data_IF_817601806333
#
_entry.id   IF_817601806333
#
_cell.length_a   1.000
_cell.length_b   1.000
_cell.length_c   1.000
_cell.angle_alpha   90.00
_cell.angle_beta   90.00
_cell.angle_gamma   90.00
#
_symmetry.space_group_name_H-M   'P 1'
#
loop_
_entity.id
_entity.type
_entity.pdbx_description
1 polymer ?
#
# COMPACT_ATOMS: atom_id res chain seq x y z
N UNK A 1 72.27 10.51 44.50
CA UNK A 1 71.38 10.94 43.09
C UNK A 1 71.44 9.81 42.49
N UNK A 2 69.95 9.32 42.54
CA UNK A 2 69.73 8.61 41.55
C UNK A 2 68.89 9.13 40.07
N UNK A 3 68.96 8.62 39.27
CA UNK A 3 68.03 9.41 38.22
C UNK A 3 66.98 8.37 38.00
N UNK A 4 65.45 8.86 38.06
CA UNK A 4 64.30 7.92 37.56
C UNK A 4 64.06 8.04 36.35
N UNK A 5 64.28 7.35 35.13
CA UNK A 5 63.70 7.39 33.99
C UNK A 5 61.92 7.05 34.18
N UNK A 6 61.37 8.17 33.35
CA UNK A 6 59.74 7.65 32.96
C UNK A 6 59.28 6.75 31.42
N UNK A 7 59.37 6.15 31.26
CA UNK A 7 59.25 5.56 30.02
C UNK A 7 57.45 5.34 29.91
N UNK A 8 57.58 6.54 28.90
CA UNK A 8 56.23 7.11 28.76
C UNK A 8 55.58 6.14 27.39
N UNK A 9 54.57 4.97 27.67
CA UNK A 9 53.98 4.40 26.82
C UNK A 9 52.82 5.11 25.89
N UNK A 10 53.23 4.98 25.25
CA UNK A 10 52.29 5.70 23.90
C UNK A 10 51.72 4.69 23.62
N UNK A 11 49.99 4.71 24.39
CA UNK A 11 49.04 4.22 23.96
C UNK A 11 48.39 4.53 22.02
N UNK A 12 48.90 3.64 21.16
CA UNK A 12 48.23 4.13 19.68
C UNK A 12 46.69 3.55 19.85
N UNK A 13 45.82 4.14 19.71
CA UNK A 13 44.18 3.90 19.61
C UNK A 13 44.25 3.83 18.26
N UNK A 14 43.89 2.50 17.81
CA UNK A 14 43.46 2.36 16.78
C UNK A 14 41.67 2.43 16.82
N UNK A 15 41.76 3.74 16.20
CA UNK A 15 40.26 3.83 16.08
C UNK A 15 39.82 3.08 15.00
N UNK A 16 39.51 1.78 15.07
CA UNK A 16 39.14 0.77 13.97
C UNK A 16 37.60 2.11 13.30
N UNK A 17 37.53 2.01 12.23
CA UNK A 17 36.34 2.71 11.99
C UNK A 17 35.09 1.86 11.66
N UNK A 18 34.76 1.59 12.66
CA UNK A 18 33.46 1.34 12.64
C UNK A 18 32.28 1.60 11.49
N UNK A 19 32.72 1.02 10.32
CA UNK A 19 31.49 1.34 9.15
C UNK A 19 30.14 1.29 9.77
N UNK A 20 29.34 2.23 10.21
CA UNK A 20 27.80 2.00 10.52
C UNK A 20 27.32 0.93 8.86
N UNK A 21 26.95 0.00 9.59
CA UNK A 21 26.18 -0.52 8.50
C UNK A 21 24.94 0.38 7.52
N UNK A 22 25.25 0.52 6.66
CA UNK A 22 24.86 1.51 5.68
C UNK A 22 22.73 0.92 6.10
N UNK A 23 22.22 2.11 6.35
CA UNK A 23 20.81 1.72 6.31
C UNK A 23 20.05 2.82 5.92
N UNK A 24 18.62 2.02 5.32
CA UNK A 24 17.78 2.91 4.94
C UNK A 24 16.29 2.79 5.74
N UNK A 25 15.95 3.98 5.70
CA UNK A 25 14.46 4.17 6.26
C UNK A 25 13.57 4.40 5.44
N UNK A 26 12.20 3.50 5.36
CA UNK A 26 11.06 3.53 4.61
C UNK A 26 9.87 3.64 4.96
N UNK A 27 9.10 4.26 4.44
CA UNK A 27 7.55 4.02 4.33
C UNK A 27 6.69 3.12 3.54
N UNK A 28 6.36 2.43 4.12
CA UNK A 28 5.26 1.43 3.17
C UNK A 28 4.02 1.46 2.90
N UNK A 29 3.05 1.72 2.30
CA UNK A 29 1.91 1.22 2.17
C UNK A 29 1.54 -0.26 1.78
N UNK A 30 2.34 -0.72 1.30
CA UNK A 30 1.82 -2.25 1.21
C UNK A 30 1.86 -2.74 2.50
N UNK A 31 1.20 -4.06 2.29
CA UNK A 31 0.82 -4.70 3.70
C UNK A 31 2.26 -5.01 4.38
N UNK A 32 2.78 -5.12 5.94
CA UNK A 32 3.89 -5.49 6.48
C UNK A 32 4.62 -6.72 5.95
N UNK A 33 3.12 -8.10 6.03
CA UNK A 33 3.74 -9.25 5.77
C UNK A 33 4.52 -9.83 3.87
N UNK A 34 4.33 -8.44 3.40
CA UNK A 34 5.05 -8.64 1.82
C UNK A 34 5.90 -7.56 2.08
N UNK A 35 5.87 -6.26 2.67
CA UNK A 35 7.19 -4.70 2.59
C UNK A 35 8.17 -5.64 3.14
N UNK A 36 7.84 -6.85 4.38
CA UNK A 36 9.21 -7.66 5.41
C UNK A 36 9.69 -8.40 4.31
N UNK A 37 8.81 -8.98 3.47
CA UNK A 37 10.13 -10.05 2.37
C UNK A 37 10.61 -9.22 1.37
N UNK A 38 10.04 -8.03 1.06
CA UNK A 38 10.91 -7.75 -0.40
C UNK A 38 12.33 -6.66 0.46
N UNK A 39 11.92 -5.85 1.45
CA UNK A 39 13.35 -5.47 2.01
C UNK A 39 13.86 -6.70 2.89
N UNK A 40 13.51 -7.35 3.33
CA UNK A 40 14.30 -8.55 3.54
C UNK A 40 15.42 -9.35 2.46
N UNK A 41 14.76 -9.17 1.06
CA UNK A 41 15.95 -9.81 -0.32
C UNK A 41 16.74 -8.66 -0.62
N UNK A 42 15.99 -7.02 -0.29
CA UNK A 42 16.74 -5.91 -0.80
C UNK A 42 18.12 -6.26 0.12
N UNK A 43 18.02 -6.25 1.51
CA UNK A 43 19.23 -6.32 2.40
C UNK A 43 19.68 -7.19 2.08
N UNK A 44 19.34 -8.51 1.98
CA UNK A 44 20.60 -9.98 1.50
C UNK A 44 21.04 -10.13 0.18
N UNK A 45 20.43 -8.55 -0.59
CA UNK A 45 21.33 -9.08 -2.22
C UNK A 45 22.35 -7.72 -1.71
N UNK A 46 22.16 -6.65 -0.93
CA UNK A 46 22.67 -5.17 -0.80
C UNK A 46 23.55 -5.40 0.28
N UNK A 47 23.42 -6.15 1.52
CA UNK A 47 24.02 -5.66 2.89
C UNK A 47 23.32 -4.72 3.78
N UNK A 48 22.59 -3.72 2.86
CA UNK A 48 21.87 -2.81 3.59
C UNK A 48 20.77 -2.78 4.34
N UNK A 49 20.75 -2.58 5.46
CA UNK A 49 19.50 -2.81 6.35
C UNK A 49 18.13 -1.60 6.31
N UNK A 50 17.11 -2.28 6.28
CA UNK A 50 15.87 -1.36 5.98
C UNK A 50 15.18 -1.61 7.21
N UNK A 51 14.87 -0.13 7.94
CA UNK A 51 13.79 0.14 8.87
C UNK A 51 12.76 0.66 8.15
N UNK A 52 11.60 0.27 8.12
CA UNK A 52 10.23 0.59 7.42
C UNK A 52 9.54 0.69 8.58
N UNK A 53 8.23 1.86 8.43
CA UNK A 53 6.75 1.87 9.17
C UNK A 53 5.48 1.86 7.84
N UNK A 54 4.90 0.84 8.53
CA UNK A 54 3.34 0.93 7.66
C UNK A 54 1.90 1.88 8.27
N UNK A 55 1.85 2.91 6.96
CA UNK A 55 1.07 3.62 6.35
C UNK A 55 0.34 2.99 5.94
N UNK A 56 -1.16 3.39 5.69
CA UNK A 56 -2.10 4.09 4.49
C UNK A 56 -2.05 4.80 3.51
N UNK A 57 -2.31 5.01 2.32
CA UNK A 57 -2.04 5.97 1.24
C UNK A 57 -2.11 7.22 1.80
N UNK A 58 -3.23 7.89 2.25
CA UNK A 58 -3.21 9.56 2.59
C UNK A 58 -2.84 9.17 3.75
N UNK A 59 -2.13 8.80 5.03
CA UNK A 59 -1.42 8.70 5.95
C UNK A 59 0.22 8.80 5.42
N UNK A 60 0.76 7.69 4.85
CA UNK A 60 2.13 8.19 3.92
C UNK A 60 2.23 9.55 3.60
N UNK A 61 1.38 9.98 2.41
CA UNK A 61 1.14 11.51 1.41
C UNK A 61 1.37 12.35 2.65
N UNK A 62 0.69 12.29 3.54
CA UNK A 62 0.48 13.81 4.66
C UNK A 62 1.92 13.38 5.64
N UNK A 63 2.28 12.38 5.87
CA UNK A 63 3.37 12.52 6.60
C UNK A 63 4.75 13.16 5.75
N UNK A 64 5.15 12.19 4.26
CA UNK A 64 5.68 12.90 3.87
C UNK A 64 5.55 14.36 3.44
N UNK A 65 4.87 14.68 3.14
CA UNK A 65 4.39 16.33 2.96
C UNK A 65 4.90 17.11 4.25
N UNK A 66 4.33 16.63 5.27
CA UNK A 66 4.73 17.40 6.57
C UNK A 66 6.47 17.26 7.17
N UNK A 67 7.31 16.01 6.66
CA UNK A 67 8.59 16.01 6.94
C UNK A 67 9.58 16.68 5.29
N UNK A 68 8.81 17.10 4.54
CA UNK A 68 9.12 17.50 3.39
C UNK A 68 10.61 18.76 3.37
N UNK A 69 10.44 19.00 3.90
CA UNK A 69 11.91 19.94 4.61
C UNK A 69 13.19 19.35 5.15
N UNK A 70 12.98 18.24 5.43
CA UNK A 70 13.61 17.53 6.56
C UNK A 70 13.04 15.95 6.17
N UNK A 71 13.40 15.46 5.60
CA UNK A 71 13.17 14.08 5.24
C UNK A 71 13.28 12.81 6.23
N UNK A 72 12.34 12.03 6.31
CA UNK A 72 12.78 11.08 7.80
C UNK A 72 13.05 9.81 6.92
N UNK A 73 13.01 9.76 5.53
CA UNK A 73 12.69 8.14 5.14
C UNK A 73 13.56 8.56 3.96
N UNK A 74 13.78 7.40 2.81
CA UNK A 74 15.06 7.46 1.77
C UNK A 74 13.58 7.06 0.87
N UNK A 75 12.90 6.07 1.22
CA UNK A 75 11.77 5.03 -0.19
C UNK A 75 10.49 5.15 0.61
N UNK A 76 9.40 5.53 0.11
CA UNK A 76 8.60 5.10 -0.02
C UNK A 76 7.66 4.25 -1.14
N UNK A 77 7.62 2.85 -0.32
CA UNK A 77 7.43 1.47 -1.07
C UNK A 77 5.51 0.71 -1.04
N UNK A 78 4.82 0.23 -2.26
CA UNK A 78 4.21 0.11 -2.01
C UNK A 78 2.57 1.25 -2.11
N UNK A 79 1.50 0.43 -2.40
CA UNK A 79 0.25 1.33 -2.91
C UNK A 79 -0.03 1.84 -3.85
N UNK A 80 -1.21 2.39 -4.68
CA UNK A 80 -1.42 2.84 -5.86
C UNK A 80 -0.51 3.92 -6.77
N UNK A 81 -0.32 4.05 -7.86
CA UNK A 81 0.70 5.09 -8.28
C UNK A 81 -0.56 6.59 -8.26
N UNK A 82 -1.58 6.47 -8.10
CA UNK A 82 -2.04 8.06 -8.30
C UNK A 82 -1.98 8.68 -6.65
N UNK A 83 -1.59 7.99 -5.90
CA UNK A 83 -1.10 8.37 -4.68
C UNK A 83 0.38 9.04 -4.40
N UNK A 84 1.51 8.41 -5.23
CA UNK A 84 2.42 9.17 -5.97
C UNK A 84 2.41 10.12 -6.98
N UNK A 85 1.40 10.07 -8.08
CA UNK A 85 1.17 11.76 -8.96
C UNK A 85 0.94 12.64 -7.80
N UNK A 86 -0.31 12.28 -6.92
CA UNK A 86 -0.56 13.62 -6.17
C UNK A 86 0.98 13.79 -5.46
N UNK A 87 2.15 13.03 -4.67
CA UNK A 87 2.94 13.46 -4.44
C UNK A 87 4.05 14.10 -5.38
N UNK A 88 4.32 13.79 -6.15
CA UNK A 88 4.98 14.42 -7.81
C UNK A 88 4.37 15.60 -7.73
N UNK A 89 2.77 16.07 -7.42
CA UNK A 89 2.54 17.03 -7.47
C UNK A 89 3.02 18.43 -6.56
N UNK A 90 3.39 17.86 -5.12
CA UNK A 90 3.64 18.34 -3.93
C UNK A 90 5.26 18.51 -4.01
N UNK A 91 5.75 17.68 -5.07
CA UNK A 91 7.53 17.53 -5.14
C UNK A 91 7.87 17.13 -3.77
N UNK A 92 7.56 15.78 -3.54
CA UNK A 92 7.85 15.01 -2.22
C UNK A 92 8.69 14.00 -2.84
N UNK A 93 8.69 13.34 -4.07
CA UNK A 93 9.35 12.68 -4.96
C UNK A 93 10.57 12.97 -5.65
N UNK A 94 11.44 11.94 -5.87
CA UNK A 94 12.90 12.53 -6.81
C UNK A 94 12.75 11.65 -7.49
N UNK A 95 13.33 12.13 -8.86
CA UNK A 95 13.70 11.81 -10.26
C UNK A 95 14.71 10.70 -10.38
N UNK A 96 13.97 9.39 -10.55
CA UNK A 96 14.99 7.93 -10.58
C UNK A 96 14.71 7.55 -11.51
N UNK A 97 15.49 6.94 -12.34
CA UNK A 97 14.80 5.79 -13.53
C UNK A 97 16.50 4.62 -13.04
N UNK A 98 15.37 3.37 -12.07
CA UNK A 98 16.46 2.43 -12.32
C UNK A 98 16.89 1.70 -13.84
N UNK A 99 18.41 0.92 -13.45
CA UNK A 99 18.77 0.30 -14.84
C UNK A 99 18.07 -0.26 -15.66
N UNK A 100 16.94 -1.43 -15.16
CA UNK A 100 16.23 -1.94 -15.80
C UNK A 100 15.03 -1.47 -15.73
N UNK A 101 14.57 -0.60 -16.01
CA UNK A 101 13.12 0.07 -15.93
C UNK A 101 12.42 -0.20 -17.09
N UNK A 102 13.65 -0.27 -18.51
CA UNK A 102 12.72 -0.37 -19.74
C UNK A 102 12.11 -2.10 -19.64
N UNK A 103 12.58 -2.80 -18.85
CA UNK A 103 11.73 -4.01 -19.09
C UNK A 103 10.42 -3.99 -18.34
N UNK A 104 9.95 -2.66 -17.96
CA UNK A 104 8.71 -2.76 -17.32
C UNK A 104 7.96 -1.76 -18.52
N UNK A 105 6.79 -2.35 -18.61
CA UNK A 105 5.55 -1.43 -19.74
C UNK A 105 5.92 0.17 -19.29
N UNK A 106 5.75 0.66 -20.47
CA UNK A 106 5.72 1.95 -20.19
C UNK A 106 4.34 2.49 -19.74
N UNK A 107 2.79 1.85 -19.99
CA UNK A 107 1.95 2.31 -19.09
C UNK A 107 2.06 1.65 -17.73
N UNK A 108 3.15 0.75 -17.08
CA UNK A 108 3.66 1.33 -15.69
C UNK A 108 4.75 1.69 -15.14
N UNK A 109 5.20 2.72 -15.78
CA UNK A 109 5.95 3.87 -15.06
C UNK A 109 5.14 4.87 -15.34
N UNK A 110 6.17 6.16 -14.41
CA UNK A 110 5.66 7.66 -14.41
C UNK A 110 7.02 7.82 -15.73
N UNK A 111 6.45 8.78 -16.68
CA UNK A 111 6.73 9.21 -17.57
C UNK A 111 8.28 9.94 -17.23
N UNK A 112 8.00 10.82 -16.20
CA UNK A 112 9.00 11.64 -15.87
C UNK A 112 9.88 11.00 -14.28
N UNK A 113 9.64 9.74 -14.85
CA UNK A 113 10.44 8.63 -13.31
C UNK A 113 10.65 9.30 -12.09
N UNK A 114 9.77 9.82 -11.50
CA UNK A 114 9.35 10.08 -10.26
C UNK A 114 8.92 8.84 -9.44
N UNK A 115 8.35 7.44 -9.58
CA UNK A 115 8.11 6.06 -9.49
C UNK A 115 8.16 5.38 -10.59
N UNK A 116 8.30 4.13 -10.26
CA UNK A 116 8.34 2.58 -11.12
C UNK A 116 7.21 2.20 -10.45
N UNK A 117 6.23 1.40 -11.29
CA UNK A 117 5.68 0.06 -11.47
C UNK A 117 6.45 -0.74 -10.64
N UNK A 118 6.33 -2.31 -9.78
CA UNK A 118 6.46 -3.06 -8.96
C UNK A 118 5.33 -3.96 -9.31
N UNK A 119 4.27 -4.21 -9.91
CA UNK A 119 3.01 -4.76 -9.48
C UNK A 119 1.88 -4.37 -10.16
N UNK A 120 1.11 -4.81 -10.31
CA UNK A 120 -0.76 -4.85 -10.55
C UNK A 120 -1.21 -5.45 -9.37
N UNK A 121 -2.27 -4.33 -8.66
CA UNK A 121 -2.81 -4.64 -7.64
C UNK A 121 -4.38 -4.60 -8.11
N UNK A 122 -5.57 -6.04 -8.27
CA UNK A 122 -6.81 -5.43 -9.26
C UNK A 122 -7.60 -5.38 -7.98
N UNK A 123 -8.84 -4.46 -8.31
CA UNK A 123 -9.95 -5.18 -7.25
C UNK A 123 -10.51 -6.09 -7.60
N UNK A 124 -11.08 -6.68 -6.60
CA UNK A 124 -12.55 -7.71 -6.36
C UNK A 124 -13.64 -7.74 -5.05
N UNK A 125 -14.56 -8.04 -5.39
CA UNK A 125 -15.15 -8.39 -4.24
C UNK A 125 -14.88 -9.44 -3.03
N UNK A 126 -15.36 -9.58 -2.08
CA UNK A 126 -14.85 -10.72 -0.93
C UNK A 126 -16.16 -10.68 -0.74
N UNK A 127 -16.74 -11.86 -0.22
CA UNK A 127 -17.49 -11.97 0.31
C UNK A 127 -17.93 -12.87 1.15
N UNK A 128 -18.37 -12.75 2.35
CA UNK A 128 -18.35 -14.33 3.24
C UNK A 128 -19.88 -15.09 2.99
N UNK A 129 -19.11 -16.07 2.76
CA UNK A 129 -19.84 -17.91 2.49
C UNK A 129 -21.20 -17.77 3.03
N UNK A 130 -20.57 -18.01 4.69
CA UNK A 130 -21.86 -18.35 5.32
C UNK A 130 -23.04 -16.98 5.41
N UNK A 131 -22.59 -16.03 5.11
CA UNK A 131 -23.83 -14.70 4.67
C UNK A 131 -24.44 -15.45 3.87
N UNK A 132 -23.89 -15.53 2.71
CA UNK A 132 -24.35 -15.92 1.26
C UNK A 132 -25.50 -16.97 1.57
N UNK A 133 -25.03 -18.19 2.16
CA UNK A 133 -25.96 -19.18 2.51
C UNK A 133 -27.12 -18.60 3.44
N UNK A 134 -26.75 -18.57 4.15
CA UNK A 134 -28.23 -18.01 5.52
C UNK A 134 -28.95 -16.92 4.60
N UNK A 135 -28.49 -16.23 3.53
CA UNK A 135 -29.19 -14.96 3.12
C UNK A 135 -29.72 -15.72 1.95
N UNK A 136 -29.50 -16.89 1.13
CA UNK A 136 -29.78 -17.64 -0.23
C UNK A 136 -29.56 -16.65 -1.16
N UNK A 137 -28.07 -15.80 -1.27
CA UNK A 137 -27.55 -15.43 -1.94
C UNK A 137 -26.59 -16.13 -3.03
N UNK A 138 -25.78 -15.49 -4.17
CA UNK A 138 -24.86 -16.10 -4.32
C UNK A 138 -23.41 -14.85 -4.50
N UNK A 139 -22.47 -14.83 -4.91
CA UNK A 139 -21.50 -14.10 -4.92
C UNK A 139 -21.63 -13.22 -5.63
N UNK A 140 -21.39 -11.53 -5.43
CA UNK A 140 -21.77 -10.63 -6.33
C UNK A 140 -21.28 -10.56 -7.82
N UNK A 141 -21.53 -10.33 -8.74
CA UNK A 141 -21.08 -10.70 -10.26
C UNK A 141 -21.07 -9.30 -10.99
N UNK A 142 -22.03 -8.16 -9.95
CA UNK A 142 -22.02 -6.87 -10.59
C UNK A 142 -22.29 -6.10 -9.63
N UNK A 143 -21.16 -4.65 -10.43
CA UNK A 143 -21.53 -3.63 -9.20
C UNK A 143 -23.21 -3.68 -8.52
N UNK A 144 -24.33 -3.43 -9.17
CA UNK A 144 -25.53 -3.10 -8.62
C UNK A 144 -25.78 -4.40 -8.19
N UNK A 145 -25.44 -5.17 -7.11
CA UNK A 145 -25.15 -6.65 -6.66
C UNK A 145 -25.43 -6.43 -5.19
N UNK A 146 -24.14 -5.07 -5.28
CA UNK A 146 -24.07 -4.70 -3.41
C UNK A 146 -25.04 -3.88 -3.07
N UNK A 147 -26.19 -3.43 -4.16
CA UNK A 147 -27.18 -2.73 -3.93
C UNK A 147 -28.26 -3.49 -3.24
N UNK A 148 -28.23 -4.58 -3.57
CA UNK A 148 -29.29 -5.51 -2.93
C UNK A 148 -29.43 -5.36 -1.24
N UNK A 149 -30.80 -4.98 -1.09
CA UNK A 149 -30.94 -4.55 0.62
C UNK A 149 -30.95 -5.55 1.70
N UNK A 150 -30.52 -6.71 1.18
CA UNK A 150 -29.40 -8.04 1.99
C UNK A 150 -28.57 -7.76 2.70
N UNK A 151 -27.43 -6.62 1.81
CA UNK A 151 -26.61 -6.15 2.65
C UNK A 151 -26.25 -4.79 2.87
N UNK A 152 -27.71 -4.24 3.85
CA UNK A 152 -28.05 -3.15 4.54
C UNK A 152 -27.27 -3.36 5.77
N UNK A 153 -26.10 -2.32 5.95
CA UNK A 153 -25.86 -2.35 7.27
C UNK A 153 -24.51 -3.27 7.37
N UNK A 154 -24.25 -4.14 6.07
CA UNK A 154 -23.28 -5.47 6.29
C UNK A 154 -21.82 -4.88 5.08
N UNK A 155 -22.04 -3.91 4.66
CA UNK A 155 -20.52 -3.50 3.78
C UNK A 155 -19.45 -3.31 4.32
N UNK A 156 -18.32 -3.48 4.48
CA UNK A 156 -17.56 -2.52 4.97
C UNK A 156 -16.41 -1.87 3.41
N UNK A 157 -16.35 -0.83 3.92
CA UNK A 157 -15.59 -0.42 2.65
C UNK A 157 -14.49 0.67 3.08
N UNK A 158 -13.26 0.57 2.21
CA UNK A 158 -12.07 1.72 2.78
C UNK A 158 -12.80 3.43 2.16
N UNK A 159 -11.96 4.35 3.23
CA UNK A 159 -12.48 5.79 3.01
C UNK A 159 -11.47 6.30 2.12
N UNK A 160 -11.91 6.70 1.20
CA UNK A 160 -11.20 7.57 -0.14
C UNK A 160 -10.47 8.50 0.62
N UNK A 161 -10.22 9.04 1.79
CA UNK A 161 -9.60 10.38 2.18
C UNK A 161 -8.39 9.75 2.82
N UNK A 162 -8.54 8.10 3.35
CA UNK A 162 -7.40 7.76 3.36
C UNK A 162 -6.48 6.59 2.91
N UNK A 163 -7.55 5.98 1.91
CA UNK A 163 -7.21 4.73 1.27
C UNK A 163 -7.11 4.73 0.01
N UNK A 164 -5.99 4.12 -0.54
CA UNK A 164 -5.75 3.92 -2.33
C UNK A 164 -7.01 3.21 -2.55
N UNK A 165 -7.38 2.05 -1.67
CA UNK A 165 -8.25 0.84 -2.25
C UNK A 165 -9.34 1.65 -2.62
N UNK A 166 -9.81 2.63 -1.89
CA UNK A 166 -10.98 3.65 -1.97
C UNK A 166 -10.94 4.38 -2.84
N UNK A 167 -9.58 5.26 -3.67
CA UNK A 167 -9.77 5.99 -4.69
C UNK A 167 -9.92 5.07 -5.85
N UNK A 168 -9.33 3.65 -5.75
CA UNK A 168 -9.11 2.92 -7.04
C UNK A 168 -10.61 2.75 -7.57
N UNK A 169 -11.59 2.07 -5.96
CA UNK A 169 -13.08 1.89 -6.31
C UNK A 169 -13.48 3.12 -7.05
N UNK A 170 -13.23 4.21 -6.75
CA UNK A 170 -14.13 5.40 -7.19
C UNK A 170 -13.97 5.27 -8.56
N UNK A 171 -12.55 5.57 -8.82
CA UNK A 171 -11.88 5.35 -10.19
C UNK A 171 -12.69 4.45 -11.10
N UNK A 172 -12.78 2.85 -10.52
CA UNK A 172 -13.41 2.19 -11.32
C UNK A 172 -14.67 2.38 -11.59
N UNK A 173 -15.15 2.79 -10.71
CA UNK A 173 -16.70 3.12 -11.37
C UNK A 173 -17.31 4.58 -12.02
N UNK A 174 -16.26 5.45 -11.65
CA UNK A 174 -16.21 6.68 -12.83
C UNK A 174 -16.04 5.91 -14.40
N UNK A 175 -15.11 4.89 -14.36
CA UNK A 175 -14.14 4.50 -15.93
C UNK A 175 -15.85 3.57 -16.08
N UNK A 176 -16.22 2.83 -15.48
CA UNK A 176 -17.54 1.82 -16.24
C UNK A 176 -18.79 2.48 -16.19
N UNK A 177 -19.22 3.30 -15.34
CA UNK A 177 -20.69 4.18 -15.15
C UNK A 177 -20.78 5.58 -15.96
N UNK A 178 -19.49 6.21 -15.80
CA UNK A 178 -19.49 7.40 -16.08
C UNK A 178 -19.57 8.23 -14.74
N UNK A 179 -19.02 9.51 -14.69
CA UNK A 179 -18.98 10.47 -13.00
C UNK A 179 -20.30 10.53 -12.66
N UNK A 180 -21.38 11.44 -13.47
CA UNK A 180 -22.42 11.72 -12.79
C UNK A 180 -23.26 10.00 -12.34
N UNK A 181 -23.08 8.53 -13.17
CA UNK A 181 -23.79 7.37 -12.74
C UNK A 181 -23.42 6.86 -11.12
N UNK A 182 -21.66 7.08 -11.46
CA UNK A 182 -20.94 6.52 -10.36
C UNK A 182 -21.05 6.93 -8.92
N UNK A 183 -21.22 8.67 -9.22
CA UNK A 183 -21.49 8.90 -7.33
C UNK A 183 -23.10 8.83 -6.99
N UNK A 184 -23.89 8.98 -8.23
CA UNK A 184 -25.27 8.34 -7.83
C UNK A 184 -25.36 7.17 -7.34
N UNK A 185 -24.63 5.86 -8.17
CA UNK A 185 -24.24 4.63 -7.33
C UNK A 185 -23.92 4.85 -6.08
N UNK A 186 -22.69 5.57 -5.73
CA UNK A 186 -22.16 5.51 -4.05
C UNK A 186 -22.73 5.97 -3.26
N UNK A 187 -24.00 7.20 -3.86
CA UNK A 187 -25.18 7.53 -2.64
C UNK A 187 -25.87 6.34 -2.45
N UNK A 188 -26.12 5.65 -3.07
CA UNK A 188 -27.25 4.22 -3.11
C UNK A 188 -26.41 3.41 -2.44
N UNK A 189 -25.23 3.26 -2.72
CA UNK A 189 -24.19 2.05 -1.71
C UNK A 189 -23.91 2.36 -0.26
N UNK A 190 -24.19 3.53 -0.33
CA UNK A 190 -23.91 4.23 1.51
C UNK A 190 -24.89 3.69 2.23
N UNK A 191 -26.13 3.89 1.81
CA UNK A 191 -26.85 2.90 2.67
C UNK A 191 -26.88 1.52 3.24
N UNK A 192 -26.34 0.42 2.31
CA UNK A 192 -25.80 -0.97 2.58
C UNK A 192 -24.49 -0.71 3.47
N UNK A 193 -23.50 0.10 3.28
CA UNK A 193 -22.17 0.70 4.29
C UNK A 193 -22.33 0.87 5.56
N UNK A 194 -21.97 -0.33 6.59
CA UNK A 194 -21.54 -0.27 7.69
C UNK A 194 -20.52 0.80 8.47
N UNK A 195 -19.84 0.58 7.61
CA UNK A 195 -18.32 1.70 8.41
C UNK A 195 -17.22 1.39 7.24
N UNK A 196 -16.63 2.71 7.03
CA UNK A 196 -15.42 3.06 5.99
C UNK A 196 -14.40 3.24 7.09
N UNK A 197 -13.61 2.24 6.53
CA UNK A 197 -12.21 1.68 7.82
C UNK A 197 -11.23 3.21 7.10
N UNK A 198 -10.14 3.01 7.54
CA UNK A 198 -9.18 4.07 7.10
C UNK A 198 -7.96 3.06 6.66
N UNK A 199 -7.77 1.93 6.45
CA UNK A 199 -6.91 1.02 5.80
C UNK A 199 -7.62 0.19 4.84
N UNK A 200 -7.31 0.21 3.35
CA UNK A 200 -7.82 -0.65 2.64
C UNK A 200 -7.97 -2.17 2.94
N UNK A 201 -6.72 -2.69 3.54
CA UNK A 201 -7.17 -3.69 3.49
C UNK A 201 -7.80 -4.38 5.17
N UNK A 202 -8.38 -3.63 5.98
CA UNK A 202 -8.92 -4.09 7.03
C UNK A 202 -10.27 -4.62 6.51
N UNK A 203 -11.01 -4.23 5.66
CA UNK A 203 -12.31 -4.59 5.45
C UNK A 203 -12.36 -6.58 4.83
N UNK A 204 -11.36 -6.75 4.57
CA UNK A 204 -10.88 -8.09 4.08
C UNK A 204 -10.95 -9.23 5.12
N UNK A 205 -10.40 -8.59 6.48
CA UNK A 205 -10.43 -9.25 7.38
C UNK A 205 -11.85 -9.38 8.22
N UNK A 206 -12.52 -8.15 8.36
CA UNK A 206 -14.25 -8.46 8.74
C UNK A 206 -15.09 -8.83 7.85
N UNK A 207 -14.59 -9.31 6.65
CA UNK A 207 -15.30 -10.39 6.07
C UNK A 207 -15.36 -11.86 6.19
N UNK A 208 -14.02 -11.74 6.79
CA UNK A 208 -13.38 -13.07 7.29
C UNK A 208 -13.70 -13.47 8.46
N UNK A 209 -13.97 -12.39 9.49
CA UNK A 209 -14.58 -12.77 10.98
C UNK A 209 -15.94 -13.09 10.51
N UNK A 210 -16.98 -12.66 9.52
CA UNK A 210 -17.92 -12.22 9.45
C UNK A 210 -18.93 -11.64 10.24
N UNK A 211 -18.15 -10.42 10.52
CA UNK A 211 -18.13 -8.85 11.18
C UNK A 211 -18.53 -8.41 9.87
N UNK A 212 -18.58 -8.80 8.50
CA UNK A 212 -19.20 -8.04 7.06
C UNK A 212 -19.89 -8.66 6.24
N UNK A 213 -20.63 -8.91 5.66
CA UNK A 213 -21.37 -9.50 4.68
C UNK A 213 -19.86 -9.62 3.26
N UNK A 214 -19.70 -8.71 2.61
CA UNK A 214 -18.37 -8.47 1.68
C UNK A 214 -17.89 -6.50 1.91
N UNK A 215 -16.86 -6.72 0.87
CA UNK A 215 -15.78 -5.64 1.03
C UNK A 215 -15.54 -5.76 -0.57
N UNK A 216 -15.16 -4.53 -0.85
CA UNK A 216 -14.19 -4.24 -2.13
C UNK A 216 -12.81 -4.00 -2.05
N UNK A 217 -12.18 -5.20 -2.21
CA UNK A 217 -10.63 -4.67 -1.60
C UNK A 217 -9.68 -4.84 -2.69
N UNK A 218 -8.16 -4.78 -2.51
CA UNK A 218 -7.41 -5.27 -3.33
C UNK A 218 -6.92 -7.52 -3.27
N UNK A 219 -6.55 -7.99 -4.71
CA UNK A 219 -7.21 -8.81 -4.86
C UNK A 219 -5.79 -9.74 -3.59
N UNK A 220 -4.66 -9.45 -3.35
CA UNK A 220 -3.62 -9.92 -2.53
C UNK A 220 -4.06 -9.60 -1.01
N UNK A 221 -5.09 -8.72 -0.33
CA UNK A 221 -5.79 -8.60 0.49
C UNK A 221 -6.58 -9.92 1.16
N UNK A 222 -7.94 -9.83 -0.40
CA UNK A 222 -8.61 -11.19 -0.29
C UNK A 222 -7.90 -13.00 -0.33
N UNK A 223 -6.92 -12.71 -0.93
CA UNK A 223 -5.99 -13.77 -1.05
C UNK A 223 -5.50 -14.30 -0.05
N UNK A 224 -5.22 -13.69 1.30
CA UNK A 224 -4.51 -13.91 2.58
C UNK A 224 -5.53 -14.19 3.34
N UNK A 225 -6.49 -13.82 3.56
CA UNK A 225 -7.49 -14.42 3.45
C UNK A 225 -8.50 -15.83 3.62
N UNK A 226 -8.47 -16.31 2.60
CA UNK A 226 -8.53 -17.14 1.50
C UNK A 226 -7.74 -18.55 1.74
N UNK A 227 -6.35 -18.02 2.26
CA UNK A 227 -5.07 -18.58 2.57
C UNK A 227 -5.16 -19.15 4.19
N UNK A 228 -6.09 -18.49 4.71
CA UNK A 228 -6.12 -18.08 6.78
C UNK A 228 -7.15 -19.54 6.65
N UNK A 229 -7.65 -19.70 5.40
CA UNK A 229 -8.82 -20.65 5.64
C UNK A 229 -10.41 -20.21 6.19
N UNK A 230 -10.40 -18.59 6.01
CA UNK A 230 -11.71 -18.17 6.68
C UNK A 230 -13.19 -18.59 5.10
N UNK A 231 -14.15 -18.84 5.73
CA UNK A 231 -15.57 -19.12 4.64
C UNK A 231 -15.67 -17.71 3.78
N UNK A 232 -14.34 -17.62 2.89
CA UNK A 232 -15.01 -16.34 2.20
C UNK A 232 -14.94 -16.39 0.42
N UNK A 233 -15.28 -15.68 -0.71
CA UNK A 233 -15.43 -15.99 -2.14
C UNK A 233 -15.17 -14.93 -2.29
N UNK A 234 -14.08 -15.26 -3.86
CA UNK A 234 -13.54 -13.88 -4.33
C UNK A 234 -14.58 -13.75 -5.87
N UNK A 235 -14.60 -12.57 -6.26
CA UNK A 235 -15.77 -12.62 -7.23
C UNK A 235 -15.70 -10.96 -7.77
N UNK A 236 -15.81 -10.93 -9.10
CA UNK A 236 -15.42 -9.34 -9.67
C UNK A 236 -16.96 -9.63 -10.48
N UNK A 237 -17.23 -7.89 -10.45
CA UNK A 237 -18.39 -7.46 -11.41
C UNK A 237 -17.73 -7.90 -12.81
N UNK A 238 -18.93 -8.08 -13.75
CA UNK A 238 -18.91 -8.42 -15.05
C UNK A 238 -18.52 -6.85 -15.66
N UNK A 239 -19.30 -5.65 -15.09
CA UNK A 239 -18.84 -4.26 -15.94
C UNK A 239 -17.58 -4.31 -16.17
N UNK A 240 -16.48 -4.68 -15.31
CA UNK A 240 -15.16 -4.82 -15.13
C UNK A 240 -14.64 -3.86 -13.47
N UNK A 241 -13.16 -4.32 -13.62
CA UNK A 241 -12.96 -3.38 -12.69
C UNK A 241 -11.57 -2.61 -12.87
N UNK A 242 -10.83 -1.88 -12.61
CA UNK A 242 -9.97 -1.16 -12.48
C UNK A 242 -8.53 -1.74 -11.78
N UNK A 243 -6.95 -1.65 -12.01
CA UNK A 243 -6.45 -1.94 -10.95
C UNK A 243 -5.13 -1.26 -10.69
N UNK A 244 -4.96 -1.02 -9.49
CA UNK A 244 -3.78 -0.22 -9.12
C UNK A 244 -2.56 -0.84 -9.69
N UNK A 245 -1.60 0.38 -10.10
CA UNK A 245 -0.14 -0.11 -10.23
C UNK A 245 0.38 0.23 -8.97
N UNK A 246 0.98 -0.91 -8.37
CA UNK A 246 1.58 -0.84 -7.23
C UNK A 246 3.13 -0.45 -7.39
N UNK A 247 3.62 0.84 -6.79
CA UNK A 247 5.07 1.17 -7.25
C UNK A 247 6.30 1.44 -5.96
N UNK A 248 6.79 1.99 -6.17
CA UNK A 248 8.31 2.53 -5.09
C UNK A 248 8.63 4.02 -5.78
N UNK A 249 9.04 4.89 -4.71
CA UNK A 249 9.71 6.06 -5.20
C UNK A 249 10.55 6.41 -4.16
N UNK A 250 11.64 7.28 -4.72
CA UNK A 250 12.64 7.85 -3.93
C UNK A 250 11.89 9.17 -3.26
N UNK A 251 12.25 9.36 -1.88
CA UNK A 251 12.33 10.95 -1.30
C UNK A 251 12.82 11.62 -1.42
N UNK A 252 12.53 12.89 -2.24
CA UNK A 252 13.20 13.87 -2.44
C UNK A 252 13.74 14.66 -1.45
N UNK A 253 15.56 15.05 -1.36
CA UNK A 253 16.34 15.13 -0.35
C UNK A 253 17.02 14.09 0.61
N UNK A 254 16.35 12.46 0.58
CA UNK A 254 16.82 11.80 1.38
C UNK A 254 18.80 11.68 1.14
N UNK A 255 18.98 11.32 2.36
CA UNK A 255 20.37 11.19 2.22
C UNK A 255 20.61 9.99 1.13
N UNK A 256 21.83 10.23 0.68
CA UNK A 256 22.10 9.10 -0.25
C UNK A 256 22.40 7.61 0.77
N UNK A 257 22.22 6.72 0.34
CA UNK A 257 23.02 5.38 1.15
C UNK A 257 24.10 5.29 0.15
#
# INVERSE_FOLDING_TARGET
MKLLTVAAMAFTLLAGSVNAAEQLNAYSIMPEKYASKVFAEFTKDTGIKVNFMRFSSGEALARLNAEKKNPQVDVMLGGPADTYAAGVKEGIFEQYRPKDSDAIPANLRDPQNHWTGIGIIPLCFLTNTKFLEKNKMHAPESWNDLLDPRYKNNLQMADARTSGTATERIYSLVKVMGEDPAFTYQKKLNGNIQMYTKSGAWPALRVGDGLAAAAMVYLPDALDIVQLGYPVTISYPKEGVTFGIEVVSLVKGAKPV
#
